data_IF_632331625595
#
_entry.id   IF_632331625595
#
_cell.length_a   1.000
_cell.length_b   1.000
_cell.length_c   1.000
_cell.angle_alpha   90.00
_cell.angle_beta   90.00
_cell.angle_gamma   90.00
#
_symmetry.space_group_name_H-M   'P 1'
#
loop_
_entity.id
_entity.type
_entity.pdbx_description
1 polymer ?
#
# COMPACT_ATOMS: atom_id res chain seq x y z
N UNK A 1 -2.74 2.01 -28.05
CA UNK A 1 -1.90 1.00 -27.16
C UNK A 1 -1.13 2.50 -26.11
N UNK A 2 -0.50 3.59 -26.96
CA UNK A 2 0.62 4.29 -26.16
C UNK A 2 -0.74 5.18 -25.53
N UNK A 3 -1.70 6.28 -26.18
CA UNK A 3 -2.47 6.84 -25.47
C UNK A 3 -3.06 6.02 -23.92
N UNK A 4 -3.34 4.36 -23.88
CA UNK A 4 -4.15 3.88 -23.14
C UNK A 4 -2.94 3.72 -21.70
N UNK A 5 -1.92 3.26 -22.35
CA UNK A 5 -0.75 3.29 -21.53
C UNK A 5 0.01 4.53 -20.34
N UNK A 6 -0.56 5.68 -21.19
CA UNK A 6 0.06 7.22 -20.76
C UNK A 6 -1.11 7.14 -19.44
N UNK A 7 -2.87 7.01 -20.08
CA UNK A 7 -3.57 7.17 -19.14
C UNK A 7 -3.58 6.56 -17.57
N UNK A 8 -3.03 5.15 -17.97
CA UNK A 8 -2.84 4.14 -17.09
C UNK A 8 -1.60 4.61 -16.04
N UNK A 9 -0.42 5.26 -16.95
CA UNK A 9 0.03 5.76 -15.92
C UNK A 9 -0.13 6.94 -15.10
N UNK A 10 -0.78 7.57 -15.69
CA UNK A 10 -1.30 8.69 -14.93
C UNK A 10 -2.42 8.32 -13.76
N UNK A 11 -3.13 7.30 -13.82
CA UNK A 11 -3.91 6.60 -12.77
C UNK A 11 -3.30 5.95 -12.15
N UNK A 12 -2.12 5.36 -12.08
CA UNK A 12 -1.15 4.53 -11.18
C UNK A 12 -0.70 5.28 -10.49
N UNK A 13 0.37 6.69 -10.98
CA UNK A 13 0.88 7.94 -10.07
C UNK A 13 -0.05 8.71 -9.12
N UNK A 14 -1.40 8.89 -9.77
CA UNK A 14 -1.91 9.71 -8.52
C UNK A 14 -2.77 8.91 -7.44
N UNK A 15 -3.03 7.63 -7.82
CA UNK A 15 -3.98 6.48 -7.30
C UNK A 15 -2.65 6.08 -5.97
N UNK A 16 -1.68 5.76 -6.46
CA UNK A 16 -0.20 5.57 -5.70
C UNK A 16 0.21 6.96 -4.61
N UNK A 17 0.27 7.78 -5.52
CA UNK A 17 0.63 9.03 -4.75
C UNK A 17 -0.36 9.54 -3.92
N UNK A 18 -1.68 9.63 -3.83
CA UNK A 18 -2.55 10.13 -2.72
C UNK A 18 -2.17 9.42 -1.18
N UNK A 19 -2.72 10.06 -0.14
CA UNK A 19 -2.75 9.36 1.24
C UNK A 19 -3.75 8.29 1.43
N UNK A 20 -3.23 7.01 1.90
CA UNK A 20 -3.53 6.15 1.98
C UNK A 20 -2.92 5.49 2.91
N UNK A 21 -3.78 4.13 3.70
CA UNK A 21 -3.22 3.59 4.87
C UNK A 21 -1.87 2.63 4.68
N UNK A 22 -1.69 2.17 3.21
CA UNK A 22 -0.03 1.63 3.21
C UNK A 22 0.74 3.15 3.53
N UNK A 23 0.62 4.20 2.57
CA UNK A 23 1.32 5.19 2.44
C UNK A 23 1.53 5.93 4.39
N UNK A 24 0.75 6.19 4.91
CA UNK A 24 0.51 6.57 6.08
C UNK A 24 1.22 5.75 7.13
N UNK A 25 1.05 4.04 6.72
CA UNK A 25 1.55 2.61 7.86
C UNK A 25 3.67 3.43 7.27
N UNK A 26 3.95 3.14 6.02
CA UNK A 26 5.03 3.27 5.60
C UNK A 26 5.82 4.78 6.23
N UNK A 27 4.90 6.15 6.13
CA UNK A 27 5.28 7.25 6.69
C UNK A 27 6.22 6.91 8.18
N UNK A 28 4.91 6.44 8.94
CA UNK A 28 5.10 6.04 10.11
C UNK A 28 6.21 4.62 10.73
N UNK A 29 6.73 3.89 9.82
CA UNK A 29 7.89 3.59 9.82
C UNK A 29 8.98 4.55 9.66
N UNK A 30 9.02 5.52 8.54
CA UNK A 30 10.18 6.33 8.38
C UNK A 30 10.56 7.36 9.56
N UNK A 31 9.01 7.51 10.08
CA UNK A 31 9.14 8.44 11.20
C UNK A 31 10.15 7.94 12.99
N UNK A 32 10.04 6.21 12.59
CA UNK A 32 9.89 5.47 13.98
C UNK A 32 11.66 4.98 13.39
N UNK A 33 11.92 4.30 12.67
CA UNK A 33 13.24 4.05 11.97
C UNK A 33 14.01 4.27 10.95
N UNK A 34 13.43 4.94 10.13
CA UNK A 34 14.42 5.13 9.11
C UNK A 34 14.04 4.26 7.63
N UNK A 35 14.58 5.11 6.29
CA UNK A 35 14.32 4.57 5.10
C UNK A 35 14.99 3.49 5.05
N UNK A 36 16.26 3.40 5.57
CA UNK A 36 17.15 1.91 5.31
C UNK A 36 16.79 0.64 5.80
N UNK A 37 16.30 1.36 7.25
CA UNK A 37 15.31 0.09 7.75
C UNK A 37 14.32 -0.23 7.12
N UNK A 38 13.03 0.72 6.42
CA UNK A 38 11.81 0.41 6.13
C UNK A 38 12.73 -0.44 4.69
N UNK A 39 13.26 -0.47 4.27
CA UNK A 39 13.44 -1.12 2.75
C UNK A 39 13.10 -2.30 2.58
N UNK A 40 13.22 -3.51 3.52
CA UNK A 40 12.66 -4.39 3.53
C UNK A 40 11.17 -4.39 3.39
N UNK A 41 10.29 -3.90 3.85
CA UNK A 41 9.17 -3.29 4.25
C UNK A 41 8.41 -2.98 2.80
N UNK A 42 9.70 -2.13 2.15
CA UNK A 42 8.84 -1.20 0.97
C UNK A 42 8.89 -2.15 0.11
N UNK A 43 10.24 -3.32 0.26
CA UNK A 43 9.81 -3.76 -1.09
C UNK A 43 8.85 -5.37 -0.87
N UNK A 44 8.91 -5.55 0.21
CA UNK A 44 7.32 -6.60 0.93
C UNK A 44 5.98 -6.18 0.24
N UNK A 45 5.95 -4.23 0.41
CA UNK A 45 5.00 -4.03 0.10
C UNK A 45 4.77 -3.96 -1.44
N UNK A 46 5.91 -3.90 -2.40
CA UNK A 46 5.62 -4.14 -3.54
C UNK A 46 5.67 -5.81 -3.78
N UNK A 47 5.94 -6.32 -3.63
CA UNK A 47 5.91 -7.73 -3.42
C UNK A 47 4.30 -8.48 -3.50
N UNK A 48 3.94 -7.75 -2.65
CA UNK A 48 2.30 -7.77 -2.25
C UNK A 48 1.74 -7.62 -3.58
N UNK A 49 1.71 -6.12 -3.95
CA UNK A 49 1.02 -5.71 -5.07
C UNK A 49 1.10 -6.74 -6.49
N UNK A 50 2.65 -6.70 -6.68
CA UNK A 50 3.02 -7.60 -7.96
C UNK A 50 1.52 -8.86 -7.86
N UNK A 51 2.17 -9.25 -6.56
CA UNK A 51 1.17 -10.48 -5.97
C UNK A 51 0.08 -10.70 -6.96
N UNK A 52 -0.92 -9.13 -5.91
CA UNK A 52 -2.19 -8.57 -6.19
C UNK A 52 -2.54 -8.88 -7.77
N UNK A 53 -1.74 -7.70 -8.65
CA UNK A 53 -1.71 -7.58 -10.16
C UNK A 53 -1.97 -8.96 -11.04
N UNK A 54 -0.68 -9.71 -10.77
CA UNK A 54 -0.78 -11.11 -10.85
C UNK A 54 -1.78 -12.07 -10.89
N UNK A 55 -2.52 -12.33 -9.99
CA UNK A 55 -3.82 -12.80 -9.58
C UNK A 55 -5.07 -12.46 -10.35
N UNK A 56 -5.20 -10.99 -10.35
CA UNK A 56 -5.86 -10.19 -11.17
C UNK A 56 -5.65 -10.54 -12.62
N UNK A 57 -4.59 -10.69 -13.07
CA UNK A 57 -4.06 -10.51 -14.42
C UNK A 57 -4.40 -11.98 -15.40
N UNK A 58 -4.38 -13.06 -14.07
CA UNK A 58 -4.94 -14.27 -14.54
C UNK A 58 -5.90 -14.84 -14.03
N UNK A 59 -7.31 -13.42 -13.83
CA UNK A 59 -8.65 -13.55 -13.81
C UNK A 59 -9.15 -14.27 -12.49
N UNK A 60 -8.17 -13.80 -11.28
CA UNK A 60 -8.82 -14.09 -10.37
C UNK A 60 -9.54 -12.74 -9.87
N UNK A 61 -9.75 -11.85 -10.64
CA UNK A 61 -11.05 -10.90 -10.33
C UNK A 61 -11.92 -11.09 -10.73
N UNK A 62 -12.32 -12.15 -11.35
CA UNK A 62 -13.52 -12.57 -12.08
C UNK A 62 -14.24 -13.44 -10.98
N UNK A 63 -13.29 -14.25 -10.25
CA UNK A 63 -14.14 -14.83 -9.04
C UNK A 63 -14.34 -13.91 -7.54
N UNK A 64 -13.71 -13.16 -7.57
CA UNK A 64 -13.71 -12.33 -6.72
C UNK A 64 -15.25 -11.26 -6.89
N UNK A 65 -15.28 -10.83 -8.33
CA UNK A 65 -16.39 -10.24 -8.77
C UNK A 65 -17.85 -11.21 -8.33
N UNK A 66 -17.83 -12.27 -8.66
CA UNK A 66 -19.20 -13.29 -8.38
C UNK A 66 -18.85 -13.22 -6.78
N UNK A 67 -18.61 -12.97 -5.76
CA UNK A 67 -18.41 -13.50 -4.88
C UNK A 67 -18.29 -11.91 -3.78
N UNK A 68 -19.21 -11.60 -3.38
CA UNK A 68 -19.80 -9.71 -2.87
C UNK A 68 -19.43 -10.21 -1.58
N UNK A 69 -19.62 -11.49 -0.40
CA UNK A 69 -19.33 -11.99 0.85
C UNK A 69 -17.90 -12.12 1.17
N UNK A 70 -17.14 -12.41 -0.04
CA UNK A 70 -15.86 -12.81 -0.11
C UNK A 70 -15.29 -11.28 0.10
N UNK A 71 -15.51 -10.46 -0.96
CA UNK A 71 -14.92 -9.27 -1.14
C UNK A 71 -15.54 -8.52 0.13
N UNK A 72 -16.23 -8.18 1.10
CA UNK A 72 -16.88 -7.47 2.43
C UNK A 72 -15.83 -8.24 3.28
N UNK A 73 -15.83 -9.68 3.43
CA UNK A 73 -14.35 -10.43 4.29
C UNK A 73 -13.04 -9.55 3.90
N UNK A 74 -12.42 -9.68 3.00
CA UNK A 74 -11.34 -9.20 2.66
C UNK A 74 -11.27 -7.44 2.98
N UNK A 75 -12.38 -7.06 2.85
CA UNK A 75 -12.54 -5.32 3.37
C UNK A 75 -12.32 -5.44 4.75
N UNK A 76 -13.15 -6.63 5.45
CA UNK A 76 -13.00 -6.39 6.99
C UNK A 76 -11.78 -6.65 7.35
N UNK A 77 -11.57 -8.19 7.10
CA UNK A 77 -10.06 -8.26 8.11
C UNK A 77 -9.24 -7.14 7.52
N UNK A 78 -8.76 -6.62 5.96
CA UNK A 78 -7.41 -5.58 5.25
C UNK A 78 -7.91 -4.64 6.37
N UNK A 79 -9.25 -3.90 6.56
CA UNK A 79 -9.06 -2.55 8.23
C UNK A 79 -8.26 -2.81 9.34
N UNK A 80 -8.97 -4.36 9.99
CA UNK A 80 -8.79 -4.68 10.89
C UNK A 80 -6.76 -4.70 11.19
N UNK A 81 -6.36 -5.56 10.38
CA UNK A 81 -4.85 -5.50 9.78
C UNK A 81 -4.41 -4.21 10.14
N UNK A 82 -4.51 -3.28 9.14
CA UNK A 82 -3.92 -2.13 8.96
C UNK A 82 -4.27 -1.05 10.75
N UNK A 83 -5.19 -1.26 10.94
CA UNK A 83 -5.62 -0.49 12.73
C UNK A 83 -4.91 -1.08 13.45
N UNK A 84 -5.11 -2.67 13.51
CA UNK A 84 -3.52 -3.28 14.25
C UNK A 84 -2.43 -2.71 14.15
N UNK A 85 -1.79 -2.71 12.85
CA UNK A 85 -0.35 -2.63 12.72
C UNK A 85 -0.14 -0.89 12.84
N UNK A 86 -0.81 -0.10 12.58
CA UNK A 86 -0.45 1.35 13.38
C UNK A 86 -0.86 1.34 14.96
N UNK A 87 -1.84 0.41 15.40
CA UNK A 87 -2.00 0.75 16.97
C UNK A 87 -0.92 -0.02 17.77
N UNK A 88 -0.15 -0.93 17.34
CA UNK A 88 0.89 -1.55 17.79
C UNK A 88 2.06 -0.55 17.93
N UNK A 89 2.19 0.46 17.06
CA UNK A 89 2.99 1.39 17.15
C UNK A 89 2.93 2.90 18.32
N UNK A 90 2.06 2.66 19.05
CA UNK A 90 0.68 3.86 20.34
C UNK A 90 1.63 3.97 20.75
N UNK A 91 2.26 2.80 22.16
CA UNK A 91 2.99 2.59 23.55
C UNK A 91 4.82 2.52 22.97
N UNK A 92 5.31 2.80 21.79
CA UNK A 92 6.34 1.65 21.85
C UNK A 92 6.90 3.36 21.92
N UNK A 93 7.61 3.15 22.80
CA UNK A 93 8.67 4.14 23.03
C UNK A 93 9.91 3.35 22.22
N UNK A 94 10.86 3.52 21.20
CA UNK A 94 11.41 3.06 20.20
C UNK A 94 12.45 2.61 20.79
N UNK A 95 12.66 1.18 20.84
CA UNK A 95 13.35 -0.14 20.76
C UNK A 95 13.39 0.01 19.63
N UNK A 96 14.11 0.46 19.20
CA UNK A 96 14.65 0.22 17.22
C UNK A 96 14.57 -1.06 17.31
N UNK A 97 14.84 -2.09 17.80
CA UNK A 97 14.78 -3.45 17.64
C UNK A 97 13.38 -4.22 17.48
N UNK A 98 12.37 -3.77 18.32
CA UNK A 98 11.35 -4.24 18.24
C UNK A 98 10.31 -3.51 17.20
N UNK A 99 10.29 -2.20 16.88
CA UNK A 99 10.11 -1.98 16.07
C UNK A 99 10.70 -1.71 14.64
N UNK A 100 11.63 -2.33 14.39
CA UNK A 100 11.92 -2.83 13.26
C UNK A 100 11.42 -4.23 12.77
N UNK A 101 11.23 -5.09 13.66
CA UNK A 101 10.55 -6.46 13.26
C UNK A 101 9.08 -5.83 12.74
N UNK A 102 8.34 -4.95 13.03
CA UNK A 102 6.32 -4.59 12.80
C UNK A 102 7.26 -4.12 10.95
N UNK A 103 8.05 -3.43 11.14
CA UNK A 103 8.57 -3.07 9.56
C UNK A 103 9.28 -3.86 9.18
N UNK A 104 9.18 -4.95 8.17
CA UNK A 104 9.71 -6.46 8.17
C UNK A 104 9.14 -6.35 6.49
N UNK A 105 9.83 -7.13 5.88
CA UNK A 105 9.53 -7.63 4.37
C UNK A 105 8.12 -8.85 4.34
N UNK A 106 7.83 -9.23 5.84
CA UNK A 106 6.72 -9.97 5.63
C UNK A 106 5.40 -9.59 5.96
N UNK A 107 5.66 -8.47 6.82
CA UNK A 107 4.66 -7.58 7.03
C UNK A 107 3.94 -6.48 5.90
N UNK A 108 5.61 -6.05 5.12
CA UNK A 108 4.97 -5.24 3.61
C UNK A 108 4.49 -6.00 3.19
N UNK A 109 4.73 -7.14 2.43
CA UNK A 109 3.99 -8.35 1.46
C UNK A 109 2.47 -8.83 1.77
N UNK A 110 1.81 -8.67 3.03
CA UNK A 110 0.47 -8.51 3.52
C UNK A 110 -0.14 -7.43 3.39
N UNK A 111 0.37 -6.48 3.49
CA UNK A 111 -0.34 -4.88 3.25
C UNK A 111 -0.98 -4.67 2.40
N UNK A 112 -1.02 -4.84 0.81
CA UNK A 112 -1.53 -4.73 0.12
C UNK A 112 -2.87 -5.90 -0.21
N UNK A 113 -2.44 -7.04 0.08
CA UNK A 113 -3.67 -7.97 -0.06
C UNK A 113 -4.29 -7.64 0.76
N UNK A 114 -4.51 -6.76 1.62
CA UNK A 114 -5.05 -6.45 3.07
C UNK A 114 -5.61 -4.98 2.85
N UNK A 115 -5.17 -4.71 2.05
CA UNK A 115 -5.36 -3.03 1.93
C UNK A 115 -6.59 -2.65 0.72
N UNK A 116 -7.82 -2.09 1.29
CA UNK A 116 -8.95 -2.39 0.36
C UNK A 116 -8.87 -1.13 -0.88
N UNK A 117 -7.71 -0.22 -1.12
CA UNK A 117 -7.37 0.86 -1.80
C UNK A 117 -6.43 0.29 -2.59
N UNK A 118 -5.88 -0.86 -2.33
CA UNK A 118 -5.24 -1.70 -3.07
C UNK A 118 -5.86 -2.27 -4.47
N UNK A 119 -7.10 -3.17 -3.49
CA UNK A 119 -7.87 -3.95 -4.67
C UNK A 119 -8.64 -3.03 -5.60
N UNK A 120 -9.16 -2.07 -4.81
CA UNK A 120 -9.94 -0.74 -5.98
C UNK A 120 -8.93 -0.22 -7.00
N UNK A 121 -7.61 0.02 -6.92
CA UNK A 121 -6.70 0.71 -7.94
C UNK A 121 -6.47 -0.76 -8.73
N UNK A 122 -6.25 -2.07 -8.31
CA UNK A 122 -6.03 -3.10 -9.47
C UNK A 122 -6.99 -3.46 -10.16
N UNK A 123 -8.47 -3.29 -9.81
CA UNK A 123 -9.81 -3.36 -10.60
C UNK A 123 -10.06 -2.78 -11.33
N UNK A 124 -9.60 -1.40 -11.12
CA UNK A 124 -9.84 -0.18 -12.05
C UNK A 124 -8.60 -0.05 -13.29
N UNK A 125 -7.71 -0.24 -13.10
CA UNK A 125 -6.61 -0.68 -13.67
C UNK A 125 -6.93 -1.88 -15.06
N UNK A 126 -7.25 -3.20 -14.12
CA UNK A 126 -7.22 -4.35 -15.22
C UNK A 126 -9.06 -4.53 -15.82
N UNK A 127 -9.94 -3.19 -15.22
CA UNK A 127 -11.04 -3.68 -15.84
C UNK A 127 -11.19 -2.60 -17.10
N UNK A 128 -10.60 -1.31 -16.72
CA UNK A 128 -10.26 0.22 -17.69
C UNK A 128 -9.57 0.55 -18.48
N UNK A 129 -8.19 -0.06 -17.99
CA UNK A 129 -7.09 0.23 -18.98
C UNK A 129 -6.17 -0.75 -18.86
N UNK A 130 -6.12 -1.72 -18.73
CA UNK A 130 -5.64 -2.94 -19.61
C UNK A 130 -6.20 -3.99 -20.67
N UNK A 131 -7.53 -4.05 -20.86
CA UNK A 131 -7.98 -4.03 -22.30
C UNK A 131 -7.74 -3.85 -23.42
N UNK A 132 -7.22 -2.27 -23.70
CA UNK A 132 -6.37 -1.52 -24.24
C UNK A 132 -5.18 -1.55 -24.61
N UNK A 133 -4.66 -2.57 -24.20
CA UNK A 133 -3.11 -2.59 -23.26
C UNK A 133 -2.50 -3.55 -25.01
N UNK A 134 -3.19 -4.21 -25.46
CA UNK A 134 -3.30 -5.59 -26.56
C UNK A 134 -3.40 -6.75 -25.60
N UNK A 135 -2.56 -7.90 -26.23
CA UNK A 135 -2.43 -9.13 -25.22
C UNK A 135 -2.20 -9.30 -24.06
N UNK A 136 -2.49 -10.47 -23.48
CA UNK A 136 -2.71 -10.59 -21.96
C UNK A 136 -1.37 -10.39 -21.57
N UNK A 137 -0.34 -11.28 -22.30
CA UNK A 137 1.57 -11.32 -21.87
C UNK A 137 1.65 -9.33 -21.80
N UNK A 138 1.03 -8.69 -22.53
CA UNK A 138 1.53 -7.41 -22.86
C UNK A 138 1.05 -6.49 -21.75
N UNK A 139 -0.49 -7.22 -21.56
CA UNK A 139 -1.21 -6.51 -20.04
C UNK A 139 -0.13 -6.64 -18.40
N UNK A 140 0.14 -8.23 -18.68
CA UNK A 140 0.62 -8.56 -17.66
C UNK A 140 1.92 -7.92 -17.30
N UNK A 141 2.86 -7.50 -18.46
CA UNK A 141 4.06 -7.21 -18.35
C UNK A 141 3.94 -5.72 -17.82
N UNK A 142 3.17 -4.73 -18.39
CA UNK A 142 2.80 -3.28 -18.36
C UNK A 142 2.18 -3.13 -16.88
N UNK A 143 1.28 -3.43 -16.94
CA UNK A 143 0.40 -3.05 -15.72
C UNK A 143 1.72 -3.52 -14.04
N UNK A 144 2.00 -4.66 -14.34
CA UNK A 144 2.98 -4.58 -13.05
C UNK A 144 4.26 -4.41 -12.72
N UNK A 145 4.30 -4.23 -13.71
CA UNK A 145 5.97 -3.49 -13.73
C UNK A 145 5.85 -1.77 -13.61
N UNK A 146 4.72 -1.38 -14.08
CA UNK A 146 3.94 -0.02 -13.80
C UNK A 146 3.69 0.37 -12.20
N UNK A 147 2.66 -0.50 -11.63
CA UNK A 147 2.39 -0.75 -10.43
C UNK A 147 3.52 -0.83 -9.84
N UNK A 148 4.90 -1.66 -9.41
CA UNK A 148 5.86 -2.03 -8.87
C UNK A 148 6.81 -0.85 -9.04
N UNK A 149 6.80 -0.16 -10.16
CA UNK A 149 7.66 0.91 -10.25
C UNK A 149 7.17 2.03 -9.14
N UNK A 150 6.33 2.15 -9.95
CA UNK A 150 5.37 3.89 -9.27
C UNK A 150 5.34 3.52 -7.60
N UNK A 151 5.06 2.41 -7.24
CA UNK A 151 5.19 2.23 -6.04
C UNK A 151 6.24 2.18 -5.03
N UNK A 152 7.68 1.78 -5.79
CA UNK A 152 8.54 1.71 -5.11
C UNK A 152 9.28 3.07 -4.67
N UNK A 153 8.95 3.79 -5.83
CA UNK A 153 8.81 5.22 -6.01
C UNK A 153 8.18 5.92 -4.61
N UNK A 154 6.89 6.17 -4.83
CA UNK A 154 6.47 6.58 -3.98
C UNK A 154 6.50 6.26 -2.56
N UNK A 155 6.03 4.75 -2.26
CA UNK A 155 6.72 4.53 -0.57
C UNK A 155 7.74 4.55 0.02
N UNK A 156 9.08 5.09 -1.07
CA UNK A 156 10.19 5.26 -0.63
C UNK A 156 10.03 6.92 -0.45
N UNK A 157 8.93 7.80 -1.09
CA UNK A 157 9.36 9.20 -0.86
C UNK A 157 8.24 9.42 0.25
N UNK A 158 7.13 8.58 0.54
CA UNK A 158 6.43 8.87 1.84
C UNK A 158 6.72 8.07 3.04
N UNK A 159 7.99 7.29 2.94
CA UNK A 159 9.19 6.99 3.61
C UNK A 159 10.48 7.92 4.10
N UNK A 160 10.99 8.38 3.22
CA UNK A 160 11.87 9.72 3.43
C UNK A 160 10.95 11.22 3.95
N UNK A 161 9.73 11.29 3.53
CA UNK A 161 8.73 12.23 4.56
C UNK A 161 8.82 11.85 5.91
N UNK A 162 8.16 10.72 6.36
CA UNK A 162 8.08 10.44 7.93
C UNK A 162 9.97 10.51 8.73
N UNK A 163 10.48 10.15 7.76
CA UNK A 163 11.80 9.68 8.18
C UNK A 163 12.18 11.83 8.37
N UNK A 164 12.34 12.66 7.35
CA UNK A 164 12.30 14.01 7.85
C UNK A 164 11.68 14.65 8.95
N UNK A 165 10.26 14.00 8.97
CA UNK A 165 9.64 14.68 9.87
C UNK A 165 9.72 13.83 11.34
N UNK A 166 10.47 12.59 11.24
CA UNK A 166 10.87 11.77 13.13
C UNK A 166 11.80 13.06 13.19
N UNK A 167 13.02 13.16 12.33
CA UNK A 167 13.88 14.35 12.63
C UNK A 167 14.04 15.11 13.06
N UNK A 168 13.39 16.03 12.56
CA UNK A 168 12.27 17.76 12.70
C UNK A 168 11.97 17.99 13.68
N UNK A 169 11.09 17.10 14.63
CA UNK A 169 10.06 16.83 15.86
C UNK A 169 10.73 15.80 16.89
N UNK A 170 12.22 15.78 16.57
CA UNK A 170 12.98 14.95 17.63
C UNK A 170 12.34 13.44 18.46
N UNK A 171 11.57 12.93 17.41
CA UNK A 171 10.77 11.32 17.78
C UNK A 171 10.11 11.92 18.53
N UNK A 172 8.94 12.81 18.33
CA UNK A 172 7.95 13.28 19.37
C UNK A 172 6.76 12.24 19.26
N UNK A 173 6.19 11.61 20.43
CA UNK A 173 5.48 11.12 20.81
C UNK A 173 4.29 11.37 19.77
N UNK A 174 3.72 13.18 19.77
CA UNK A 174 3.07 13.57 19.66
C UNK A 174 2.54 13.44 18.00
N UNK A 175 3.72 13.21 16.89
CA UNK A 175 3.69 13.05 15.87
C UNK A 175 3.48 11.87 15.81
N UNK A 176 4.17 10.69 16.19
CA UNK A 176 3.75 9.34 15.94
C UNK A 176 2.27 9.06 16.29
N UNK A 177 1.68 9.30 17.15
CA UNK A 177 0.22 9.48 17.37
C UNK A 177 -0.98 10.12 16.92
N UNK A 178 -0.38 11.34 16.01
CA UNK A 178 -0.56 11.63 14.77
C UNK A 178 -1.21 10.90 13.75
N UNK A 179 0.22 10.40 13.46
CA UNK A 179 0.40 9.47 12.39
C UNK A 179 -0.76 8.33 12.41
N UNK A 180 -0.89 7.49 13.62
CA UNK A 180 -1.56 6.95 13.67
C UNK A 180 -3.02 6.79 14.06
N UNK A 181 -3.72 8.18 14.35
CA UNK A 181 -4.56 8.87 14.19
C UNK A 181 -5.68 8.68 13.17
N UNK A 182 -4.77 9.63 12.34
CA UNK A 182 -4.57 9.90 10.62
C UNK A 182 -4.55 8.32 10.07
N UNK A 183 -3.74 7.49 10.31
CA UNK A 183 -4.36 6.06 9.44
C UNK A 183 -5.63 5.41 10.10
N UNK A 184 -5.85 5.33 11.53
CA UNK A 184 -6.97 4.78 11.32
C UNK A 184 -8.14 5.29 11.16
N UNK A 185 -8.43 6.81 11.14
CA UNK A 185 -9.43 7.60 10.37
C UNK A 185 -9.24 7.35 8.78
N UNK A 186 -8.36 7.28 8.36
CA UNK A 186 -8.35 6.69 6.68
C UNK A 186 -8.91 5.65 6.66
N UNK A 187 -8.50 4.62 7.13
CA UNK A 187 -8.63 2.68 7.43
C UNK A 187 -10.36 2.96 7.31
N UNK A 188 -11.14 4.06 8.64
CA UNK A 188 -12.39 3.68 8.65
C UNK A 188 -13.28 4.19 7.89
N UNK A 189 -12.80 5.66 7.55
CA UNK A 189 -13.21 6.21 5.91
C UNK A 189 -13.35 5.45 4.84
N UNK A 190 -12.26 4.70 4.61
CA UNK A 190 -12.07 3.39 3.18
C UNK A 190 -13.23 2.39 4.05
N UNK A 191 -13.87 2.29 5.01
CA UNK A 191 -14.92 1.25 4.88
C UNK A 191 -15.91 1.33 4.92
N UNK A 192 -16.37 3.16 5.16
CA UNK A 192 -17.69 3.38 4.94
C UNK A 192 -18.39 4.34 3.05
N UNK A 193 -17.61 4.06 2.71
CA UNK A 193 -17.08 4.18 1.35
C UNK A 193 -17.35 2.92 0.47
#
# INVERSE_FOLDING_TARGET
MIEAYIALLGFIILMVGTPGPANLIVMLGGAQIGLRRCAGFIIGLVCGKILLNVLFGLGFGLVLAQQDWLAQLLKFISAAYMIYLAVKSWNDRPQIETTARQFDFRHGVIVHPLNPKAWVMVILAWSNFAPALGTVDTQLVLVVSSFALVQLLFHSLWCAAGQWLGVAMRGSQRLTRGLIILTVGVVIWALII
#
